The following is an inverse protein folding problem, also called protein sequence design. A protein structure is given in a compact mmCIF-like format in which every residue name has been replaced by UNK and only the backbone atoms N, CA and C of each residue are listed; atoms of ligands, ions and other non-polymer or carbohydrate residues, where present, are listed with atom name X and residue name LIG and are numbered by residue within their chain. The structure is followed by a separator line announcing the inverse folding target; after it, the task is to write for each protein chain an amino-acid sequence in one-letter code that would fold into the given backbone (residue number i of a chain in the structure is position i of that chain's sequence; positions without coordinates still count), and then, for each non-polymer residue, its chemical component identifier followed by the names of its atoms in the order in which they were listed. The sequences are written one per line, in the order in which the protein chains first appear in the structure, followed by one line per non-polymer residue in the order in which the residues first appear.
data_IF_573105944518
#
_entry.id   IF_573105944518
#
_cell.length_a   1.000
_cell.length_b   1.000
_cell.length_c   1.000
_cell.angle_alpha   90.00
_cell.angle_beta   90.00
_cell.angle_gamma   90.00
#
_symmetry.space_group_name_H-M   'P 1'
#
loop_
_entity.id
_entity.type
_entity.pdbx_description
1 polymer ?
#
# COMPACT_ATOMS: atom_id res chain seq x y z
N UNK A 1 48.23 -40.47 -15.50
CA UNK A 1 46.92 -39.63 -14.12
C UNK A 1 45.77 -40.33 -14.53
N UNK A 2 45.31 -41.21 -13.18
CA UNK A 2 44.27 -42.45 -13.54
C UNK A 2 42.80 -41.50 -13.64
N UNK A 3 42.14 -41.92 -14.59
CA UNK A 3 40.58 -41.73 -14.41
C UNK A 3 40.04 -41.43 -12.92
N UNK A 4 40.59 -42.69 -11.88
CA UNK A 4 39.82 -42.49 -10.08
C UNK A 4 40.25 -41.27 -9.74
N UNK A 5 41.29 -40.60 -10.10
CA UNK A 5 41.99 -39.46 -9.53
C UNK A 5 40.77 -38.32 -9.67
N UNK A 6 40.13 -38.21 -10.81
CA UNK A 6 39.84 -37.04 -11.63
C UNK A 6 37.99 -37.10 -11.03
N UNK A 7 37.75 -38.58 -10.68
CA UNK A 7 36.45 -38.69 -9.81
C UNK A 7 36.26 -38.71 -8.67
N UNK A 8 37.06 -38.31 -7.74
CA UNK A 8 37.46 -38.21 -6.53
C UNK A 8 37.14 -36.78 -6.33
N UNK A 9 38.29 -36.24 -6.90
CA UNK A 9 37.94 -34.11 -7.03
C UNK A 9 36.79 -34.06 -7.47
N UNK A 10 36.05 -34.31 -8.20
CA UNK A 10 34.64 -34.11 -8.99
C UNK A 10 33.57 -34.18 -7.59
N UNK A 11 34.21 -35.32 -6.96
CA UNK A 11 32.64 -35.77 -6.30
C UNK A 11 32.51 -34.60 -4.88
N UNK A 12 34.06 -34.36 -4.23
CA UNK A 12 34.02 -33.40 -3.28
C UNK A 12 34.24 -31.89 -3.43
N UNK A 13 34.07 -31.58 -4.86
CA UNK A 13 33.36 -29.98 -5.23
C UNK A 13 31.94 -30.09 -5.35
N UNK A 14 31.02 -30.68 -5.67
CA UNK A 14 29.97 -31.11 -5.76
C UNK A 14 29.27 -30.87 -4.57
N UNK A 15 29.86 -32.00 -3.31
CA UNK A 15 29.35 -31.78 -1.83
C UNK A 15 29.89 -30.52 -1.21
N UNK A 16 30.90 -30.10 -1.33
CA UNK A 16 30.93 -28.95 -0.86
C UNK A 16 30.31 -26.93 -1.61
N UNK A 17 29.96 -27.47 -3.05
CA UNK A 17 29.36 -26.52 -3.51
C UNK A 17 27.95 -26.58 -2.84
N UNK A 18 26.98 -27.66 -2.65
CA UNK A 18 26.32 -28.00 -2.11
C UNK A 18 25.77 -27.67 -1.35
N UNK A 19 26.81 -27.88 -0.08
CA UNK A 19 26.83 -28.03 1.15
C UNK A 19 26.49 -25.98 1.33
N UNK A 20 27.80 -25.26 0.69
CA UNK A 20 27.24 -24.04 0.68
C UNK A 20 26.18 -23.34 0.06
N UNK A 21 25.42 -23.78 -1.07
CA UNK A 21 24.47 -23.59 -1.64
C UNK A 21 22.86 -23.71 -1.00
N UNK A 22 22.90 -25.21 0.25
CA UNK A 22 21.72 -25.08 0.67
C UNK A 22 22.24 -23.87 2.13
N UNK A 23 22.99 -24.33 2.76
CA UNK A 23 23.32 -22.77 3.65
C UNK A 23 22.67 -21.50 3.73
N UNK A 24 23.75 -21.43 2.46
CA UNK A 24 22.63 -19.61 1.82
C UNK A 24 20.80 -19.57 1.48
N UNK A 25 21.08 -20.68 1.10
CA UNK A 25 19.25 -20.55 0.66
C UNK A 25 18.20 -20.51 2.07
N UNK A 26 18.90 -21.40 3.01
CA UNK A 26 18.30 -21.56 4.32
C UNK A 26 18.51 -20.14 4.98
N UNK A 27 19.83 -19.67 4.87
CA UNK A 27 20.15 -18.14 5.25
C UNK A 27 18.98 -17.24 4.57
N UNK A 28 18.73 -17.41 3.34
CA UNK A 28 18.34 -16.46 2.47
C UNK A 28 16.38 -16.39 2.84
N UNK A 29 15.90 -18.06 3.22
CA UNK A 29 14.37 -17.96 3.68
C UNK A 29 14.39 -17.65 5.23
N UNK A 30 15.33 -18.08 6.02
CA UNK A 30 15.13 -17.40 7.43
C UNK A 30 15.40 -15.78 7.72
N UNK A 31 16.08 -14.98 6.60
CA UNK A 31 15.97 -13.83 6.28
C UNK A 31 14.61 -13.31 6.05
N UNK A 32 14.16 -14.10 4.87
CA UNK A 32 12.46 -13.68 4.14
C UNK A 32 11.68 -13.40 5.52
N UNK A 33 11.76 -14.41 6.34
CA UNK A 33 10.99 -14.42 7.20
C UNK A 33 11.40 -13.52 8.53
N UNK A 34 12.49 -13.70 9.09
CA UNK A 34 12.91 -12.87 10.00
C UNK A 34 13.70 -11.62 10.11
N UNK A 35 14.00 -11.11 9.14
CA UNK A 35 14.26 -10.13 8.19
C UNK A 35 13.46 -8.57 8.99
N UNK A 36 14.29 -7.07 8.62
CA UNK A 36 13.11 -6.00 8.80
C UNK A 36 12.44 -6.15 7.60
N UNK A 37 11.53 -5.93 8.09
CA UNK A 37 9.90 -5.32 7.30
C UNK A 37 10.14 -3.96 6.94
N UNK A 38 9.94 -3.74 5.89
CA UNK A 38 9.52 -1.94 5.30
C UNK A 38 8.41 -1.70 6.08
N UNK A 39 8.12 -0.58 6.71
CA UNK A 39 7.35 0.10 6.50
C UNK A 39 6.55 0.44 5.07
N UNK A 40 5.13 -0.38 5.67
CA UNK A 40 4.48 0.15 4.38
C UNK A 40 3.73 1.23 4.54
N UNK A 41 3.98 2.21 3.25
CA UNK A 41 2.72 3.33 3.04
C UNK A 41 1.33 3.23 3.37
N UNK A 42 0.64 4.16 3.69
CA UNK A 42 -0.76 3.88 3.47
C UNK A 42 -1.07 4.51 2.55
N UNK A 43 -2.62 4.04 1.70
CA UNK A 43 -3.14 4.25 0.81
C UNK A 43 -3.50 5.66 0.55
N UNK A 44 -3.74 6.49 1.25
CA UNK A 44 -3.72 7.74 1.04
C UNK A 44 -1.98 8.52 1.07
N UNK A 45 -1.48 7.79 1.39
CA UNK A 45 -0.19 8.35 1.01
C UNK A 45 1.02 7.85 -0.41
N UNK A 46 0.48 6.78 -0.72
CA UNK A 46 0.91 5.90 -2.18
C UNK A 46 0.22 7.08 -3.17
N UNK A 47 -1.32 7.45 -3.09
CA UNK A 47 -2.21 8.18 -3.71
C UNK A 47 -2.26 9.70 -3.79
N UNK A 48 -1.11 10.22 -3.13
CA UNK A 48 -0.67 11.67 -3.24
C UNK A 48 0.66 11.75 -3.57
N UNK A 49 1.66 10.65 -3.77
CA UNK A 49 2.75 10.53 -4.13
C UNK A 49 2.44 10.37 -5.85
N UNK A 50 1.39 9.64 -5.85
CA UNK A 50 0.84 9.28 -7.52
C UNK A 50 0.59 10.63 -8.08
N UNK A 51 -0.19 10.87 -7.51
CA UNK A 51 -0.90 12.64 -7.58
C UNK A 51 0.41 13.62 -7.89
N UNK A 52 1.38 13.89 -6.82
CA UNK A 52 2.29 14.37 -7.38
C UNK A 52 3.28 14.68 -8.33
N UNK A 53 3.99 13.03 -8.02
CA UNK A 53 5.44 12.50 -8.86
C UNK A 53 5.20 13.25 -11.07
N UNK A 54 4.17 13.19 -11.13
CA UNK A 54 3.46 13.70 -12.50
C UNK A 54 4.12 14.94 -12.52
N UNK A 55 3.94 16.10 -11.77
CA UNK A 55 3.99 17.41 -11.64
C UNK A 55 5.63 17.23 -11.61
N UNK A 56 6.36 16.37 -10.55
CA UNK A 56 8.23 16.69 -11.26
C UNK A 56 8.28 15.94 -12.07
N UNK A 57 8.28 15.26 -12.91
CA UNK A 57 8.20 14.54 -13.91
C UNK A 57 8.59 16.16 -15.63
N UNK A 58 7.22 16.83 -15.33
CA UNK A 58 6.87 17.79 -15.95
C UNK A 58 7.56 18.88 -15.70
N UNK A 59 8.21 19.25 -14.72
CA UNK A 59 9.22 19.96 -14.35
C UNK A 59 10.45 19.73 -14.45
N UNK A 60 10.97 18.06 -14.79
CA UNK A 60 11.92 18.08 -15.10
C UNK A 60 12.14 18.07 -16.33
N UNK A 61 10.98 17.66 -17.46
CA UNK A 61 11.18 18.13 -18.44
C UNK A 61 11.75 19.38 -19.29
N UNK A 62 11.26 20.66 -18.49
CA UNK A 62 11.05 21.89 -18.83
C UNK A 62 12.75 21.74 -18.21
N UNK A 63 12.90 22.06 -17.32
CA UNK A 63 14.35 22.51 -16.25
C UNK A 63 15.47 21.78 -16.98
N UNK A 64 15.69 20.31 -17.74
CA UNK A 64 16.72 19.62 -17.68
C UNK A 64 17.82 20.01 -18.80
N UNK A 65 17.49 20.91 -19.59
CA UNK A 65 17.99 21.93 -20.47
C UNK A 65 18.89 20.85 -21.64
N UNK A 66 20.19 20.27 -21.65
CA UNK A 66 20.75 19.76 -22.37
C UNK A 66 21.14 18.19 -21.94
N UNK A 67 20.85 17.59 -20.32
CA UNK A 67 21.10 16.91 -20.00
C UNK A 67 20.15 15.54 -20.52
N UNK A 68 20.65 14.28 -20.68
CA UNK A 68 19.77 13.13 -21.27
C UNK A 68 20.01 12.17 -20.31
N UNK A 69 21.03 11.92 -19.49
CA UNK A 69 21.42 11.15 -18.83
C UNK A 69 21.63 11.73 -17.10
N UNK A 70 21.44 10.56 -16.07
CA UNK A 70 20.92 11.22 -14.76
C UNK A 70 21.48 9.84 -13.74
N UNK A 71 22.09 10.72 -12.89
CA UNK A 71 22.16 9.64 -11.65
C UNK A 71 20.31 9.90 -10.40
N UNK A 72 19.53 9.47 -10.07
CA UNK A 72 18.87 9.51 -9.29
C UNK A 72 19.33 8.88 -7.83
N UNK A 73 19.72 9.40 -6.88
CA UNK A 73 20.20 9.25 -5.45
C UNK A 73 18.51 8.77 -4.80
N UNK A 74 18.53 8.19 -3.72
CA UNK A 74 17.49 7.59 -3.19
C UNK A 74 17.51 8.81 -2.06
N UNK A 75 15.90 8.85 -2.54
CA UNK A 75 15.40 10.74 -1.62
C UNK A 75 15.95 10.41 0.04
N UNK A 76 16.17 11.23 0.16
CA UNK A 76 16.36 11.70 1.54
C UNK A 76 14.69 11.78 2.76
N UNK A 77 15.03 11.29 3.23
CA UNK A 77 13.53 10.70 4.37
C UNK A 77 12.59 9.39 3.95
N UNK A 78 12.62 8.93 2.74
CA UNK A 78 11.79 8.04 2.52
C UNK A 78 12.34 6.79 2.79
N UNK A 79 11.62 6.83 4.14
CA UNK A 79 11.82 5.11 4.74
C UNK A 79 11.33 3.89 3.46
N UNK A 80 10.34 3.68 2.98
CA UNK A 80 9.94 2.86 2.48
C UNK A 80 10.39 2.81 0.95
N UNK A 81 11.11 3.47 0.62
CA UNK A 81 11.60 3.58 -1.01
C UNK A 81 10.35 3.42 -2.38
N UNK A 82 9.46 3.92 -1.22
CA UNK A 82 8.13 4.19 -2.56
C UNK A 82 8.27 5.30 -3.52
N UNK A 83 8.39 6.14 -2.92
CA UNK A 83 8.45 7.40 -3.67
C UNK A 83 9.56 7.57 -4.06
N UNK A 84 10.79 7.04 -3.96
CA UNK A 84 11.79 7.21 -4.78
C UNK A 84 12.18 6.16 -5.86
N UNK A 85 11.89 5.05 -5.46
CA UNK A 85 11.20 3.66 -6.64
C UNK A 85 10.14 4.07 -7.54
N UNK A 86 8.91 4.86 -7.42
CA UNK A 86 8.15 5.28 -8.04
C UNK A 86 8.26 6.66 -8.94
N UNK A 87 9.27 7.40 -8.34
CA UNK A 87 9.52 8.45 -9.19
C UNK A 87 10.75 7.92 -10.18
N UNK A 88 11.55 7.22 -9.99
CA UNK A 88 12.60 6.54 -10.67
C UNK A 88 11.93 5.69 -12.22
N UNK A 89 10.56 4.44 -11.58
CA UNK A 89 10.28 4.49 -12.14
C UNK A 89 9.30 5.14 -13.68
N UNK A 90 8.63 6.33 -12.95
CA UNK A 90 7.96 6.95 -14.00
C UNK A 90 9.14 8.81 -15.11
N UNK A 91 10.40 8.34 -14.50
CA UNK A 91 10.98 8.70 -15.30
C UNK A 91 11.66 7.92 -16.65
N UNK A 92 12.04 6.56 -16.38
CA UNK A 92 12.09 5.79 -17.18
C UNK A 92 11.50 5.45 -18.11
N UNK A 93 10.39 5.59 -17.73
CA UNK A 93 8.90 5.21 -18.64
C UNK A 93 8.51 6.49 -19.21
N UNK A 94 8.70 8.04 -18.76
CA UNK A 94 8.43 8.80 -19.52
C UNK A 94 9.82 9.37 -20.57
N UNK A 95 10.57 8.35 -20.43
CA UNK A 95 11.99 8.68 -21.48
C UNK A 95 12.55 10.31 -21.48
N UNK A 96 12.26 11.02 -20.18
CA UNK A 96 12.42 11.94 -19.88
C UNK A 96 14.16 12.42 -19.54
N UNK A 97 14.19 11.57 -18.86
CA UNK A 97 15.81 11.31 -18.54
C UNK A 97 16.46 9.67 -18.43
N UNK A 98 17.71 9.75 -19.38
CA UNK A 98 18.20 7.91 -18.89
C UNK A 98 18.88 7.89 -17.66
N UNK A 99 18.06 7.27 -16.78
CA UNK A 99 18.83 7.09 -15.64
C UNK A 99 19.56 5.79 -15.78
N UNK A 100 21.07 5.91 -14.78
CA UNK A 100 22.06 5.45 -14.55
C UNK A 100 21.46 4.32 -13.55
N UNK A 101 21.69 2.85 -14.26
CA UNK A 101 21.02 1.48 -13.44
C UNK A 101 21.72 2.00 -11.54
N UNK A 102 20.94 1.11 -10.90
CA UNK A 102 21.46 0.89 -9.54
C UNK A 102 22.51 0.39 -9.26
N UNK A 103 23.31 0.82 -8.53
CA UNK A 103 24.62 0.06 -7.91
C UNK A 103 24.56 -1.48 -7.56
N UNK A 104 25.74 -2.07 -7.26
CA UNK A 104 24.84 -3.77 -6.76
C UNK A 104 24.79 -3.09 -5.43
N UNK A 105 25.96 -2.58 -4.54
CA UNK A 105 25.71 -2.59 -2.86
C UNK A 105 24.02 -2.25 -3.16
N UNK A 106 23.35 -0.93 -3.69
CA UNK A 106 21.90 -0.33 -3.28
C UNK A 106 20.96 -1.24 -3.53
N UNK A 107 21.66 -2.24 -4.96
CA UNK A 107 20.66 -3.60 -4.87
C UNK A 107 21.00 -4.35 -3.66
N UNK A 108 22.08 -5.09 -3.11
CA UNK A 108 22.16 -5.64 -1.67
C UNK A 108 21.22 -5.09 -0.65
N UNK A 109 21.37 -3.93 -0.08
CA UNK A 109 20.87 -3.00 0.39
C UNK A 109 18.96 -3.06 0.61
N UNK A 110 18.75 -2.88 -0.76
CA UNK A 110 17.23 -3.06 -1.08
C UNK A 110 16.91 -4.76 -0.98
N UNK A 111 17.25 -5.37 -1.23
CA UNK A 111 17.33 -7.05 -1.10
C UNK A 111 17.18 -7.58 0.29
N UNK A 112 17.82 -6.96 1.22
CA UNK A 112 18.33 -6.84 2.17
C UNK A 112 17.18 -6.49 3.51
N UNK A 113 16.05 -5.27 2.29
CA UNK A 113 15.24 -4.88 3.26
C UNK A 113 16.18 -3.27 4.25
N UNK A 114 16.89 -3.35 4.12
CA UNK A 114 18.15 -1.87 4.76
C UNK A 114 17.65 -0.93 4.20
N UNK A 115 17.95 0.17 5.32
CA UNK A 115 17.81 1.82 4.74
C UNK A 115 18.96 1.89 4.40
N UNK A 116 18.96 2.67 3.08
CA UNK A 116 19.33 3.22 1.94
C UNK A 116 20.27 4.23 3.14
N UNK A 117 21.31 4.86 2.87
CA UNK A 117 21.77 5.52 3.80
C UNK A 117 21.69 7.05 2.98
N UNK A 118 21.20 8.09 3.52
CA UNK A 118 21.43 9.58 3.02
C UNK A 118 22.82 9.85 2.26
N UNK A 119 22.91 10.07 1.25
CA UNK A 119 24.73 10.80 1.21
C UNK A 119 24.29 11.92 1.65
N UNK A 120 25.47 12.29 2.71
CA UNK A 120 25.68 13.52 2.97
C UNK A 120 26.76 14.44 2.23
N UNK A 121 27.45 14.07 1.41
CA UNK A 121 28.68 14.46 0.84
C UNK A 121 28.40 14.81 -0.83
N UNK A 122 27.80 15.64 -1.27
CA UNK A 122 26.95 15.94 -2.45
C UNK A 122 28.39 16.24 -3.38
N UNK A 123 29.54 16.20 -2.59
CA UNK A 123 30.61 17.09 -3.89
C UNK A 123 30.94 15.65 -4.24
N UNK A 124 31.11 14.37 -3.06
CA UNK A 124 31.18 13.32 -3.69
C UNK A 124 30.39 12.25 -4.78
N UNK A 125 29.13 12.61 -4.74
CA UNK A 125 28.11 12.26 -5.20
C UNK A 125 28.09 12.93 -7.36
N UNK A 126 28.44 14.07 -6.78
CA UNK A 126 29.03 15.07 -8.50
C UNK A 126 30.18 14.33 -8.96
N UNK A 127 30.65 14.46 -8.29
CA UNK A 127 32.18 13.56 -9.15
C UNK A 127 32.17 12.19 -9.41
N UNK A 128 31.35 11.70 -8.25
CA UNK A 128 31.15 10.28 -8.62
C UNK A 128 30.21 9.91 -10.16
N UNK A 129 28.70 11.12 -10.48
CA UNK A 129 28.16 11.17 -11.61
C UNK A 129 29.14 11.64 -12.38
N UNK A 130 30.23 12.08 -12.26
CA UNK A 130 31.13 12.71 -13.55
C UNK A 130 31.68 11.26 -14.15
N UNK A 131 32.46 10.22 -12.73
CA UNK A 131 33.00 9.52 -13.48
C UNK A 131 32.20 8.24 -13.68
N UNK A 132 30.88 8.31 -13.86
CA UNK A 132 29.64 7.56 -14.79
C UNK A 132 29.58 7.77 -15.93
N UNK A 133 30.10 9.20 -16.33
CA UNK A 133 29.77 9.59 -17.76
C UNK A 133 28.17 10.35 -17.32
N UNK A 134 27.60 10.74 -16.53
CA UNK A 134 26.68 11.27 -16.76
C UNK A 134 26.33 12.60 -16.53
N UNK A 135 25.32 13.56 -17.22
CA UNK A 135 25.24 14.72 -17.51
C UNK A 135 24.79 15.00 -16.30
N UNK A 136 23.55 14.81 -15.70
CA UNK A 136 23.04 15.12 -14.23
C UNK A 136 23.29 14.63 -13.07
N UNK A 137 23.02 15.21 -11.93
CA UNK A 137 22.63 14.10 -10.95
C UNK A 137 21.35 14.72 -10.34
N UNK A 138 20.66 14.22 -9.99
CA UNK A 138 18.74 14.36 -8.94
C UNK A 138 18.78 13.79 -7.95
N UNK A 139 19.00 15.04 -6.66
CA UNK A 139 18.60 14.71 -5.49
C UNK A 139 17.84 14.65 -5.18
N UNK A 140 16.79 14.53 -4.16
CA UNK A 140 15.53 14.78 -3.57
C UNK A 140 15.82 14.36 -1.85
N UNK A 141 14.33 15.38 -1.37
CA UNK A 141 14.33 15.27 0.29
C UNK A 141 12.80 15.03 0.06
N UNK A 142 12.55 13.64 1.02
CA UNK A 142 11.44 14.58 1.64
C UNK A 142 11.47 14.81 2.73
N UNK A 143 10.47 16.55 3.28
CA UNK A 143 10.27 16.70 4.68
C UNK A 143 9.38 16.43 5.09
N UNK A 144 8.16 16.29 4.70
CA UNK A 144 6.64 16.17 5.39
C UNK A 144 6.24 14.72 4.08
N UNK A 145 6.16 13.67 5.44
CA UNK A 145 5.38 12.61 4.48
C UNK A 145 4.07 11.82 5.80
N UNK A 146 2.95 12.49 5.94
CA UNK A 146 2.37 12.43 7.27
C UNK A 146 1.12 12.30 6.94
N UNK A 147 0.11 11.61 7.54
CA UNK A 147 -1.03 11.49 7.13
C UNK A 147 -2.03 12.19 8.90
N UNK A 148 -2.62 13.46 8.97
CA UNK A 148 -3.45 14.06 9.48
C UNK A 148 -5.01 13.57 10.11
N UNK A 149 -5.78 13.99 10.61
CA UNK A 149 -7.31 13.91 11.00
C UNK A 149 -7.56 14.58 9.92
N UNK A 150 -7.11 15.95 9.58
CA UNK A 150 -7.75 16.27 8.27
C UNK A 150 -7.24 16.35 6.62
N UNK A 151 -6.51 14.72 6.48
CA UNK A 151 -6.14 14.44 5.36
C UNK A 151 -4.25 14.09 5.42
N UNK A 152 -3.92 13.45 4.52
CA UNK A 152 -2.32 13.23 4.74
C UNK A 152 -1.75 14.57 3.44
N UNK A 153 -0.56 14.90 3.63
CA UNK A 153 0.71 15.78 3.50
C UNK A 153 1.51 15.41 2.98
N UNK A 154 2.13 16.02 1.85
CA UNK A 154 3.35 15.35 1.21
C UNK A 154 3.97 16.65 0.66
N UNK A 155 5.04 16.73 1.40
CA UNK A 155 6.25 18.07 1.29
C UNK A 155 7.71 17.50 0.53
N UNK A 156 8.08 17.68 -0.73
CA UNK A 156 9.17 17.08 -1.24
C UNK A 156 9.83 18.19 -1.90
N UNK A 157 11.16 18.26 -1.54
CA UNK A 157 12.40 19.39 -2.16
C UNK A 157 13.20 18.16 -3.52
N UNK A 158 12.82 18.80 -4.70
CA UNK A 158 13.38 17.99 -5.83
C UNK A 158 14.99 19.23 -6.36
N UNK A 159 16.08 18.52 -6.30
CA UNK A 159 17.30 19.47 -6.98
C UNK A 159 17.62 18.76 -8.24
N UNK A 160 17.81 19.22 -9.32
CA UNK A 160 18.94 18.72 -10.15
C UNK A 160 19.60 19.76 -10.84
N UNK A 161 20.76 18.93 -10.59
CA UNK A 161 22.52 19.37 -10.98
C UNK A 161 22.96 18.91 -11.98
N UNK A 162 23.59 19.85 -12.68
CA UNK A 162 24.90 19.83 -13.98
C UNK A 162 25.77 19.11 -13.41
N UNK A 163 26.20 18.27 -14.00
CA UNK A 163 27.41 17.48 -13.28
C UNK A 163 28.72 17.87 -14.07
N UNK A 164 28.80 18.58 -15.26
CA UNK A 164 29.94 19.09 -15.87
C UNK A 164 30.14 20.62 -15.44
N UNK A 165 29.30 21.78 -15.31
CA UNK A 165 29.77 22.32 -14.57
C UNK A 165 28.90 23.06 -12.68
N UNK A 166 28.46 21.92 -12.36
CA UNK A 166 28.09 22.15 -10.98
C UNK A 166 26.62 23.29 -10.54
N UNK A 167 25.72 23.34 -12.24
CA UNK A 167 25.15 24.22 -11.93
C UNK A 167 23.80 23.69 -11.63
N UNK A 168 22.80 24.42 -10.71
CA UNK A 168 21.39 24.03 -10.05
C UNK A 168 20.55 24.04 -11.64
N UNK A 169 20.05 23.25 -12.45
CA UNK A 169 19.04 23.06 -13.39
C UNK A 169 17.83 23.30 -12.81
N UNK A 170 17.36 22.61 -11.68
CA UNK A 170 16.08 23.04 -10.98
C UNK A 170 16.54 22.85 -9.43
N UNK A 171 15.50 23.55 -8.50
CA UNK A 171 15.37 23.35 -7.12
C UNK A 171 13.96 23.87 -6.92
N UNK A 172 13.50 22.99 -6.75
CA UNK A 172 11.54 23.01 -6.63
C UNK A 172 11.33 22.11 -5.05
N UNK A 173 10.58 23.50 -4.51
CA UNK A 173 9.49 22.81 -3.53
C UNK A 173 8.10 22.23 -4.11
N UNK A 174 7.65 20.93 -3.61
CA UNK A 174 6.53 20.35 -3.84
C UNK A 174 6.08 19.84 -2.72
N UNK A 175 4.96 20.78 -2.71
CA UNK A 175 3.47 20.61 -1.75
C UNK A 175 2.41 19.94 -2.14
N UNK A 176 1.42 18.83 -1.94
CA UNK A 176 0.96 18.50 -1.95
C UNK A 176 -0.27 18.18 -0.53
N UNK A 177 -1.71 18.34 -0.54
CA UNK A 177 -2.29 17.83 0.41
C UNK A 177 -3.60 17.44 0.18
N UNK A 178 -3.87 15.82 0.82
CA UNK A 178 -5.03 15.75 -0.05
C UNK A 178 -6.23 15.34 1.06
N UNK A 179 -6.96 15.86 1.18
CA UNK A 179 -8.06 15.91 2.08
C UNK A 179 -8.91 14.69 2.31
N UNK A 180 -9.31 13.88 2.84
CA UNK A 180 -10.01 12.65 2.69
C UNK A 180 -11.30 12.89 2.08
N UNK A 181 -12.49 13.05 1.57
CA UNK A 181 -13.64 13.06 1.07
C UNK A 181 -14.37 12.25 2.09
N UNK A 182 -15.69 12.77 2.54
CA UNK A 182 -16.56 12.38 3.53
C UNK A 182 -17.15 11.07 3.24
N UNK A 183 -17.04 10.76 1.75
CA UNK A 183 -17.66 9.16 1.29
C UNK A 183 -15.58 8.54 1.05
N UNK A 184 -14.58 8.53 1.23
CA UNK A 184 -13.47 7.82 0.98
C UNK A 184 -13.30 6.62 1.40
N UNK A 185 -13.91 5.65 0.90
CA UNK A 185 -13.80 4.01 1.09
C UNK A 185 -12.33 3.71 1.75
N UNK A 186 -11.58 4.42 0.92
CA UNK A 186 -9.99 4.20 1.23
C UNK A 186 -9.66 4.22 2.49
N UNK A 187 -10.56 5.86 3.20
CA UNK A 187 -9.90 5.95 4.55
C UNK A 187 -10.80 5.09 5.68
N UNK A 188 -11.93 5.36 5.47
CA UNK A 188 -12.34 4.17 5.99
C UNK A 188 -11.84 2.61 6.36
N UNK A 189 -11.30 2.31 5.24
CA UNK A 189 -10.44 0.82 4.52
C UNK A 189 -9.39 0.34 5.50
N UNK A 190 -8.76 1.70 5.86
CA UNK A 190 -7.30 1.85 6.16
C UNK A 190 -7.62 1.27 7.80
N UNK A 191 -8.49 2.50 8.16
CA UNK A 191 -9.01 2.16 10.02
C UNK A 191 -9.76 1.28 10.28
N UNK A 192 -10.51 0.31 8.96
CA UNK A 192 -10.98 -1.16 9.47
C UNK A 192 -9.89 -1.62 9.35
N UNK A 193 -8.77 -1.65 8.06
CA UNK A 193 -7.48 -2.45 8.98
C UNK A 193 -6.71 -2.50 9.65
N UNK A 194 -7.15 -2.11 11.02
CA UNK A 194 -6.45 -2.19 12.33
C UNK A 194 -7.41 -3.46 12.86
N UNK A 195 -8.12 -3.06 12.80
CA UNK A 195 -8.74 -4.21 13.37
C UNK A 195 -8.81 -5.69 13.04
N UNK A 196 -8.63 -7.01 14.27
CA UNK A 196 -9.02 -8.37 13.47
C UNK A 196 -10.34 -9.27 12.93
N UNK A 197 -9.81 -9.59 12.13
CA UNK A 197 -11.20 -10.45 11.67
C UNK A 197 -12.53 -10.39 12.64
N UNK A 198 -11.86 -10.97 13.72
CA UNK A 198 -13.12 -11.56 15.53
C UNK A 198 -13.36 -9.86 15.58
N UNK A 199 -12.56 -8.99 15.59
CA UNK A 199 -13.27 -7.87 16.36
C UNK A 199 -14.42 -7.12 15.71
N UNK A 200 -14.44 -7.03 14.08
CA UNK A 200 -15.44 -6.83 13.01
C UNK A 200 -16.60 -7.57 13.06
N UNK A 201 -16.29 -8.77 12.97
CA UNK A 201 -17.18 -9.64 13.24
C UNK A 201 -18.04 -9.67 14.53
N UNK A 202 -17.57 -9.32 15.93
CA UNK A 202 -18.35 -9.42 16.86
C UNK A 202 -18.97 -7.54 16.64
N UNK A 203 -18.73 -6.35 16.50
CA UNK A 203 -19.18 -5.36 16.35
C UNK A 203 -19.95 -5.38 15.12
N UNK A 204 -20.40 -6.18 13.59
CA UNK A 204 -21.09 -6.72 12.82
C UNK A 204 -22.20 -7.26 13.43
N UNK A 205 -21.86 -8.04 14.66
CA UNK A 205 -23.31 -8.78 15.34
C UNK A 205 -24.00 -8.07 15.78
N UNK A 206 -23.27 -7.42 17.29
CA UNK A 206 -23.86 -6.05 17.78
C UNK A 206 -24.41 -5.19 17.32
N UNK A 207 -24.00 -4.76 15.92
CA UNK A 207 -24.67 -3.90 14.93
C UNK A 207 -26.16 -4.73 14.70
N UNK A 208 -26.10 -5.47 14.25
CA UNK A 208 -27.29 -6.38 13.55
C UNK A 208 -28.08 -6.98 14.81
N UNK A 209 -27.87 -7.55 15.94
CA UNK A 209 -28.62 -7.68 17.13
C UNK A 209 -29.14 -6.98 18.14
N UNK A 210 -28.54 -5.50 18.23
CA UNK A 210 -29.07 -4.23 18.42
C UNK A 210 -30.43 -3.26 17.44
N UNK A 211 -30.23 -3.50 16.32
CA UNK A 211 -30.93 -2.68 15.66
C UNK A 211 -32.35 -2.71 15.41
N UNK A 212 -33.28 -3.89 15.34
CA UNK A 212 -34.35 -4.05 15.62
C UNK A 212 -34.59 -3.67 17.05
N UNK A 213 -33.60 -3.58 18.16
CA UNK A 213 -34.39 -3.16 19.44
C UNK A 213 -34.35 -1.58 19.12
N UNK A 214 -33.57 -0.97 18.50
CA UNK A 214 -33.71 0.46 18.51
C UNK A 214 -34.46 0.77 17.61
N UNK A 215 -34.81 0.12 16.95
CA UNK A 215 -36.11 0.80 15.72
C UNK A 215 -37.58 -0.16 16.09
N UNK A 216 -37.63 -0.50 17.35
CA UNK A 216 -39.24 -1.44 17.69
C UNK A 216 -40.08 -0.58 17.09
N UNK A 217 -40.48 0.97 17.55
CA UNK A 217 -41.12 1.58 17.33
C UNK A 217 -41.18 1.74 15.99
N UNK A 218 -40.41 1.68 15.18
CA UNK A 218 -40.78 1.70 13.22
C UNK A 218 -41.21 0.56 13.25
N UNK A 219 -40.98 -0.74 13.68
CA UNK A 219 -41.59 -1.73 13.62
C UNK A 219 -42.76 -2.20 13.73
N UNK A 220 -43.28 -1.48 15.20
CA UNK A 220 -44.18 -1.54 15.74
C UNK A 220 -45.68 -0.49 14.52
N UNK A 221 -45.22 -0.09 14.15
CA UNK A 221 -45.50 2.05 13.29
C UNK A 221 -46.26 0.85 11.94
N UNK A 222 -45.43 0.22 11.45
CA UNK A 222 -45.25 -0.33 9.89
C UNK A 222 -46.05 -1.67 10.28
N UNK A 223 -46.12 -2.25 11.12
CA UNK A 223 -46.77 -3.72 11.64
C UNK A 223 -48.82 -3.57 11.85
N UNK A 224 -48.84 -2.16 12.50
CA UNK A 224 -50.06 -1.88 12.54
C UNK A 224 -50.83 -1.62 11.22
N UNK A 225 -50.07 -1.55 10.03
CA UNK A 225 -50.73 -1.34 8.95
C UNK A 225 -51.08 -2.98 8.07
N UNK A 226 -51.58 -3.64 9.27
CA UNK A 226 -51.94 -4.93 8.83
C UNK A 226 -51.81 -5.32 7.28
N UNK A 227 -50.80 -5.05 6.77
CA UNK A 227 -50.37 -5.16 4.68
C UNK A 227 -48.98 -5.66 5.12
N UNK A 228 -49.49 -6.83 3.98
CA UNK A 228 -48.47 -8.18 4.06
C UNK A 228 -46.95 -7.29 2.86
N UNK A 229 -47.43 -6.42 2.73
CA UNK A 229 -46.59 -5.59 1.64
C UNK A 229 -45.75 -4.29 2.66
N UNK A 230 -45.93 -4.26 3.79
CA UNK A 230 -45.35 -3.42 5.02
C UNK A 230 -44.45 -4.17 5.61
N UNK A 231 -45.50 -5.22 6.25
CA UNK A 231 -43.74 -6.75 6.18
C UNK A 231 -42.78 -6.65 5.50
N UNK A 232 -42.92 -7.08 4.34
CA UNK A 232 -42.10 -7.28 3.28
C UNK A 232 -41.53 -6.22 2.66
N UNK A 233 -41.92 -5.02 2.95
CA UNK A 233 -40.56 -3.88 2.69
C UNK A 233 -40.65 -3.56 4.01
N UNK A 234 -40.23 -3.89 4.83
CA UNK A 234 -39.53 -3.25 6.42
C UNK A 234 -38.43 -4.82 6.24
N UNK A 235 -38.79 -5.55 5.95
CA UNK A 235 -38.07 -7.20 6.18
C UNK A 235 -36.87 -6.77 5.38
N UNK A 236 -37.58 -5.98 3.96
CA UNK A 236 -36.33 -5.68 2.76
C UNK A 236 -35.17 -4.73 3.06
N UNK A 237 -35.92 -3.70 3.74
CA UNK A 237 -35.14 -2.79 4.90
C UNK A 237 -34.20 -3.18 5.41
N UNK A 238 -34.60 -4.00 6.36
CA UNK A 238 -33.39 -4.44 7.58
C UNK A 238 -32.58 -5.54 6.48
N UNK A 239 -32.50 -6.14 5.98
CA UNK A 239 -31.54 -7.07 5.41
C UNK A 239 -31.03 -5.98 3.93
N UNK A 240 -31.70 -5.58 3.85
CA UNK A 240 -30.38 -4.55 2.79
C UNK A 240 -29.27 -3.75 3.66
N UNK A 241 -29.98 -3.24 4.85
CA UNK A 241 -29.02 -2.44 6.07
C UNK A 241 -27.81 -4.03 6.30
N UNK A 242 -28.27 -4.77 6.91
CA UNK A 242 -27.45 -5.30 7.31
C UNK A 242 -26.37 -6.02 6.42
N UNK A 243 -26.95 -6.42 5.01
CA UNK A 243 -26.07 -6.70 4.11
C UNK A 243 -24.85 -5.79 3.58
N UNK A 244 -24.98 -4.40 3.55
CA UNK A 244 -24.53 -3.02 3.59
C UNK A 244 -23.46 -3.12 4.71
N UNK A 245 -23.87 -3.69 6.14
CA UNK A 245 -22.54 -3.93 7.05
C UNK A 245 -21.94 -5.47 7.00
N UNK A 246 -22.53 -5.91 6.50
CA UNK A 246 -21.47 -7.05 5.96
C UNK A 246 -20.82 -7.31 4.81
N UNK A 247 -21.15 -6.49 3.72
CA UNK A 247 -20.11 -6.33 2.92
C UNK A 247 -19.04 -5.03 3.41
N UNK A 248 -19.20 -3.91 4.12
CA UNK A 248 -18.33 -2.81 4.67
C UNK A 248 -17.33 -4.06 6.11
N UNK A 249 -18.09 -5.31 6.66
CA UNK A 249 -17.08 -5.46 7.07
C UNK A 249 -16.28 -6.33 6.36
N UNK A 250 -16.37 -7.19 5.53
CA UNK A 250 -15.73 -8.59 4.71
C UNK A 250 -15.01 -7.45 3.80
N UNK A 251 -14.88 -6.12 2.94
CA UNK A 251 -14.30 -5.13 2.49
C UNK A 251 -14.10 -5.31 1.03
N UNK A 252 -12.83 -5.16 0.86
CA UNK A 252 -12.18 -5.80 -0.03
C UNK A 252 -12.15 -7.17 -0.56
N UNK A 253 -12.13 -8.34 0.68
CA UNK A 253 -11.91 -9.23 0.65
C UNK A 253 -12.79 -9.84 -0.18
N UNK A 254 -14.04 -9.24 -0.85
CA UNK A 254 -14.88 -9.87 -1.69
C UNK A 254 -14.37 -10.59 -3.14
N UNK A 255 -13.03 -10.52 -3.00
CA UNK A 255 -12.78 -11.07 -4.84
C UNK A 255 -12.58 -12.11 -4.62
N UNK A 256 -12.72 -13.38 -3.55
CA UNK A 256 -12.49 -14.62 -3.28
C UNK A 256 -14.21 -15.32 -3.03
N UNK A 257 -14.26 -16.50 -4.25
CA UNK A 257 -15.54 -17.27 -4.25
C UNK A 257 -16.04 -17.40 -2.58
N UNK A 258 -14.66 -17.84 -1.40
CA UNK A 258 -15.28 -18.05 -0.54
C UNK A 258 -15.94 -16.76 0.43
N UNK A 259 -15.23 -15.51 0.32
CA UNK A 259 -16.14 -14.01 0.86
C UNK A 259 -17.14 -14.30 0.32
N UNK A 260 -17.57 -14.20 -0.79
CA UNK A 260 -18.89 -14.48 -1.48
C UNK A 260 -19.97 -15.14 -0.91
N UNK A 261 -19.69 -16.70 -0.53
CA UNK A 261 -20.50 -17.49 0.23
C UNK A 261 -20.58 -17.15 1.74
N UNK A 262 -19.17 -16.56 2.37
CA UNK A 262 -19.53 -16.38 3.82
C UNK A 262 -20.29 -14.80 3.93
N UNK A 263 -20.36 -14.08 3.06
CA UNK A 263 -21.03 -12.82 2.94
C UNK A 263 -22.59 -13.54 2.60
N UNK A 264 -23.28 -14.05 1.64
CA UNK A 264 -24.53 -14.76 1.49
C UNK A 264 -24.79 -15.54 3.30
N UNK A 265 -24.33 -16.35 3.46
CA UNK A 265 -24.38 -17.12 4.70
C UNK A 265 -25.04 -15.91 6.02
N UNK A 266 -23.91 -14.96 5.91
CA UNK A 266 -24.15 -13.48 6.85
C UNK A 266 -25.49 -12.81 6.78
N UNK A 267 -25.81 -12.74 5.46
CA UNK A 267 -26.55 -11.81 4.67
C UNK A 267 -28.06 -12.57 5.14
N UNK A 268 -28.53 -14.00 4.57
CA UNK A 268 -29.18 -15.11 5.24
C UNK A 268 -29.09 -15.38 6.75
N UNK A 269 -29.02 -15.35 7.61
CA UNK A 269 -28.51 -15.48 8.59
C UNK A 269 -29.17 -13.93 9.70
N UNK A 270 -28.75 -13.00 8.95
CA UNK A 270 -29.25 -11.34 9.12
C UNK A 270 -31.12 -11.41 8.73
N UNK A 271 -31.16 -11.79 7.80
CA UNK A 271 -32.72 -12.02 7.28
C UNK A 271 -33.34 -12.53 8.16
N UNK A 272 -32.67 -14.45 8.38
CA UNK A 272 -33.55 -14.78 9.60
C UNK A 272 -33.87 -14.46 11.06
N UNK A 273 -32.64 -13.48 10.85
CA UNK A 273 -33.08 -13.22 12.98
C UNK A 273 -34.12 -12.03 11.98
N UNK A 274 -33.97 -11.32 11.34
CA UNK A 274 -34.89 -10.16 11.62
C UNK A 274 -36.82 -10.70 11.63
N UNK A 275 -36.39 -11.40 10.51
CA UNK A 275 -38.11 -12.26 10.32
C UNK A 275 -38.75 -12.86 11.61
N UNK A 276 -37.64 -13.35 12.44
CA UNK A 276 -37.92 -14.19 13.63
C UNK A 276 -38.25 -12.81 14.94
N UNK A 277 -37.65 -11.48 14.64
CA UNK A 277 -38.08 -10.61 15.55
C UNK A 277 -39.23 -10.13 15.19
N UNK A 278 -39.50 -10.24 13.91
CA UNK A 278 -40.76 -9.25 13.38
C UNK A 278 -41.95 -10.27 13.83
N UNK A 279 -41.51 -12.07 13.66
CA UNK A 279 -42.69 -12.30 14.42
C UNK A 279 -43.34 -12.59 15.46
N UNK A 280 -42.20 -12.12 16.97
CA UNK A 280 -41.94 -11.90 18.26
C UNK A 280 -43.07 -10.74 18.48
N UNK A 281 -42.45 -9.82 17.45
CA UNK A 281 -43.08 -8.63 17.79
C UNK A 281 -44.48 -9.06 17.79
N UNK A 282 -45.30 -9.30 16.44
CA UNK A 282 -46.43 -9.76 16.37
C UNK A 282 -47.42 -10.31 17.21
N UNK A 283 -46.84 -11.08 18.01
CA UNK A 283 -47.32 -12.05 18.70
C UNK A 283 -47.71 -11.40 19.95
N UNK A 284 -46.55 -10.29 20.45
CA UNK A 284 -46.60 -9.76 21.75
C UNK A 284 -47.74 -8.49 21.66
N UNK A 285 -47.99 -8.10 20.42
CA UNK A 285 -49.59 -7.10 19.83
C UNK A 285 -50.77 -7.74 19.97
N UNK A 286 -51.31 -8.79 20.00
CA UNK A 286 -52.17 -9.87 20.02
C UNK A 286 -52.59 -10.27 21.70
#
# INVERSE_FOLDING_TARGET
MSIRTISRAFGGLVTVGGTVALVACLGWQAWRHFGPVKPRLSHMRQEIADKLLPQIIEDLRKSRGEARSAVLLHLANDPTDYVSDRLRALIEESGVLDLRGRRLHEKIERALHLRVSESKDIARELNRARDEGVDALLLGRINTHESYADGTKLDMQITLMDVSNRAVLLDQSYSKQLKPGILDAAATRDELGRFTGAERFLGWLLAVLLLPVFTIGFIRAMLRRESNGANAFTLGLYTAVDALLVYLLLGASMTTRLSVLVFLALAGAAFAYNAFVMSHVQRADI
#
